data_IF_648166517426
#
_entry.id   IF_648166517426
#
_cell.length_a   1.000
_cell.length_b   1.000
_cell.length_c   1.000
_cell.angle_alpha   90.00
_cell.angle_beta   90.00
_cell.angle_gamma   90.00
#
_symmetry.space_group_name_H-M   'P 1'
#
loop_
_entity.id
_entity.type
_entity.pdbx_description
1 polymer ?
#
# COMPACT_ATOMS: atom_id res chain seq x y z
N UNK A 1 47.54 18.09 -19.08
CA UNK A 1 45.68 17.92 -18.83
C UNK A 1 44.71 17.33 -18.04
N UNK A 2 43.91 18.55 -17.51
CA UNK A 2 43.37 17.92 -16.73
C UNK A 2 42.88 16.91 -15.81
N UNK A 3 43.61 16.49 -14.47
CA UNK A 3 42.69 15.49 -13.89
C UNK A 3 41.04 15.90 -13.75
N UNK A 4 40.53 15.14 -14.12
CA UNK A 4 39.03 15.08 -13.84
C UNK A 4 38.86 14.45 -12.44
N UNK A 5 39.01 15.91 -11.30
CA UNK A 5 38.33 15.43 -9.95
C UNK A 5 37.02 15.58 -9.87
N UNK A 6 36.07 14.45 -10.05
CA UNK A 6 34.97 13.72 -9.83
C UNK A 6 34.33 14.52 -8.18
N UNK A 7 35.02 15.31 -7.67
CA UNK A 7 34.66 15.33 -6.39
C UNK A 7 33.32 16.00 -6.11
N UNK A 8 31.84 15.00 -6.05
CA UNK A 8 30.99 14.92 -5.59
C UNK A 8 30.99 15.59 -4.17
N UNK A 9 30.80 16.70 -3.77
CA UNK A 9 30.89 16.60 -2.33
C UNK A 9 29.63 15.91 -1.69
N UNK A 10 30.44 15.30 -0.48
CA UNK A 10 28.97 14.35 0.44
C UNK A 10 27.91 15.35 0.83
N UNK A 11 28.09 16.33 0.41
CA UNK A 11 26.42 17.10 1.09
C UNK A 11 25.80 16.76 -0.47
N UNK A 12 26.29 16.89 -1.23
CA UNK A 12 25.10 17.10 -2.43
C UNK A 12 24.74 15.67 -2.69
N UNK A 13 25.75 14.46 -2.25
CA UNK A 13 25.22 13.03 -2.27
C UNK A 13 24.32 12.59 -1.03
N UNK A 14 24.36 13.33 0.06
CA UNK A 14 23.73 12.70 0.95
C UNK A 14 22.19 13.65 1.09
N UNK A 15 22.30 14.89 0.11
CA UNK A 15 20.73 15.59 -0.38
C UNK A 15 20.36 14.79 -1.63
N UNK A 16 20.60 14.27 -2.22
CA UNK A 16 20.21 13.36 -3.51
C UNK A 16 19.35 12.14 -2.24
N UNK A 17 20.76 11.74 -1.61
CA UNK A 17 19.99 10.25 -1.35
C UNK A 17 18.88 10.35 0.21
N UNK A 18 18.87 11.62 0.05
CA UNK A 18 18.02 12.07 1.22
C UNK A 18 16.57 11.89 0.46
N UNK A 19 16.74 12.76 -0.10
CA UNK A 19 15.73 13.08 -1.64
C UNK A 19 14.90 11.64 -2.00
N UNK A 20 15.94 11.01 -2.39
CA UNK A 20 15.60 9.41 -3.21
C UNK A 20 15.10 9.12 -1.74
N UNK A 21 15.63 8.95 -0.33
CA UNK A 21 15.18 8.24 0.71
C UNK A 21 13.73 8.60 1.14
N UNK A 22 13.57 10.02 0.40
CA UNK A 22 12.13 10.98 0.73
C UNK A 22 11.00 10.01 0.11
N UNK A 23 11.60 10.01 -1.43
CA UNK A 23 10.64 9.46 -2.64
C UNK A 23 9.92 7.72 -2.90
N UNK A 24 10.88 7.74 -1.71
CA UNK A 24 11.32 5.76 -1.18
C UNK A 24 10.40 5.66 0.01
N UNK A 25 9.60 7.14 0.94
CA UNK A 25 9.07 6.67 2.38
C UNK A 25 7.46 5.84 1.18
N UNK A 26 7.87 4.63 1.85
CA UNK A 26 6.88 3.41 0.86
C UNK A 26 5.59 3.65 2.10
N UNK A 27 4.90 4.39 1.16
CA UNK A 27 3.06 3.91 1.89
C UNK A 27 3.04 2.78 2.32
N UNK A 28 3.06 2.53 4.15
CA UNK A 28 2.53 1.25 4.58
C UNK A 28 1.04 1.70 4.84
N UNK A 29 0.41 0.23 4.72
CA UNK A 29 -1.23 0.20 5.03
C UNK A 29 -1.44 0.87 6.65
N UNK A 30 -0.19 1.26 7.46
CA UNK A 30 -0.01 1.63 8.72
C UNK A 30 -0.21 3.10 8.78
N UNK A 31 -0.08 3.56 7.55
CA UNK A 31 -0.44 5.30 7.77
C UNK A 31 -1.63 5.70 7.56
N UNK A 32 -2.65 4.23 7.26
CA UNK A 32 -4.17 4.72 6.69
C UNK A 32 -4.60 3.76 8.07
N UNK A 33 -4.01 3.73 9.13
CA UNK A 33 -4.73 2.88 10.36
C UNK A 33 -5.56 1.91 10.10
N UNK A 34 -4.80 1.21 9.37
CA UNK A 34 -5.37 -0.71 8.86
C UNK A 34 -4.51 -1.55 9.80
N UNK A 35 -5.30 -2.28 10.01
CA UNK A 35 -4.87 -3.61 11.01
C UNK A 35 -4.22 -4.35 9.94
N UNK A 36 -3.59 -5.97 10.30
CA UNK A 36 -2.84 -6.64 9.76
C UNK A 36 -4.08 -7.29 8.68
N UNK A 37 -5.20 -7.63 9.13
CA UNK A 37 -5.95 -8.20 8.68
C UNK A 37 -6.58 -8.04 7.82
N UNK A 38 -7.16 -6.28 7.83
CA UNK A 38 -7.61 -5.38 6.79
C UNK A 38 -6.78 -5.65 5.93
N UNK A 39 -5.52 -4.72 6.01
CA UNK A 39 -4.31 -4.93 5.08
C UNK A 39 -4.71 -6.39 3.95
N UNK A 40 -4.71 -7.16 4.44
CA UNK A 40 -4.80 -8.62 3.82
C UNK A 40 -5.90 -8.63 3.07
N UNK A 41 -6.88 -8.50 3.04
CA UNK A 41 -8.33 -8.55 2.75
C UNK A 41 -8.33 -7.28 1.63
N UNK A 42 -8.28 -6.04 2.27
CA UNK A 42 -7.80 -5.11 0.69
C UNK A 42 -6.69 -5.44 0.00
N UNK A 43 -5.63 -6.33 0.03
CA UNK A 43 -4.57 -6.97 -0.73
C UNK A 43 -5.42 -7.69 -1.80
N UNK A 44 -6.11 -8.47 -1.22
CA UNK A 44 -6.98 -9.65 -2.36
C UNK A 44 -8.07 -9.03 -3.10
N UNK A 45 -8.83 -7.98 -1.98
CA UNK A 45 -9.59 -7.12 -3.18
C UNK A 45 -9.01 -6.61 -4.73
N UNK A 46 -7.62 -5.91 -4.03
CA UNK A 46 -6.55 -5.58 -5.22
C UNK A 46 -6.22 -6.57 -5.87
N UNK A 47 -6.18 -7.62 -5.09
CA UNK A 47 -5.59 -8.93 -6.13
C UNK A 47 -6.88 -9.71 -7.39
N UNK A 48 -8.38 -8.51 -7.60
CA UNK A 48 -9.75 -9.37 -7.91
C UNK A 48 -10.13 -10.31 -7.66
N UNK A 49 -9.84 -10.80 -6.21
CA UNK A 49 -10.65 -11.76 -5.24
C UNK A 49 -12.05 -11.51 -5.34
N UNK A 50 -13.00 -12.39 -4.93
CA UNK A 50 -14.61 -12.41 -4.90
C UNK A 50 -14.42 -12.51 -3.25
N UNK A 51 -15.12 -12.03 -2.63
CA UNK A 51 -15.58 -12.41 -0.90
C UNK A 51 -15.66 -13.76 -0.55
N UNK A 52 -16.19 -15.00 -1.53
CA UNK A 52 -16.20 -16.09 -1.37
C UNK A 52 -14.85 -16.94 -1.62
N UNK A 53 -13.89 -16.48 -2.18
CA UNK A 53 -12.53 -16.78 -2.43
C UNK A 53 -11.69 -15.77 -1.59
N UNK A 54 -11.44 -14.77 -1.14
CA UNK A 54 -11.05 -14.28 0.08
C UNK A 54 -11.53 -15.03 1.45
N UNK A 55 -12.98 -15.70 1.41
CA UNK A 55 -13.03 -15.99 2.83
C UNK A 55 -12.32 -17.66 2.79
N UNK A 56 -12.28 -17.94 2.09
CA UNK A 56 -11.76 -19.27 1.59
C UNK A 56 -9.93 -19.35 1.92
N UNK A 57 -9.49 -18.46 1.14
CA UNK A 57 -7.85 -18.00 1.26
C UNK A 57 -7.64 -17.67 2.98
N UNK A 58 -8.77 -16.90 3.90
CA UNK A 58 -8.40 -16.49 5.13
C UNK A 58 -8.76 -17.53 6.00
N UNK A 59 -9.75 -18.19 5.30
CA UNK A 59 -10.34 -19.16 6.72
C UNK A 59 -11.19 -18.44 7.61
N UNK A 60 -11.61 -17.66 6.54
CA UNK A 60 -13.02 -16.87 7.18
C UNK A 60 -14.61 -17.43 6.84
N UNK A 61 -15.48 -16.69 7.19
CA UNK A 61 -16.79 -16.41 7.15
C UNK A 61 -17.16 -15.79 5.83
N UNK A 62 -17.65 -15.33 5.08
CA UNK A 62 -18.30 -14.93 3.82
C UNK A 62 -18.60 -13.37 4.43
N UNK A 63 -19.44 -13.92 5.03
CA UNK A 63 -20.20 -12.54 6.01
C UNK A 63 -19.48 -11.93 6.84
N UNK A 64 -18.27 -12.40 7.19
CA UNK A 64 -17.21 -11.68 8.05
C UNK A 64 -16.53 -10.79 7.05
N UNK A 65 -16.36 -11.63 5.48
CA UNK A 65 -15.35 -10.77 4.83
C UNK A 65 -16.29 -9.62 4.12
N UNK A 66 -17.60 -9.80 4.42
CA UNK A 66 -18.44 -8.43 3.69
C UNK A 66 -17.86 -7.57 4.81
N UNK A 67 -18.50 -8.00 6.19
CA UNK A 67 -18.34 -6.99 7.37
C UNK A 67 -16.81 -6.45 6.96
N UNK A 68 -15.54 -6.64 6.73
CA UNK A 68 -14.61 -5.84 6.71
C UNK A 68 -14.32 -5.24 5.21
N UNK A 69 -14.91 -5.70 4.39
CA UNK A 69 -14.95 -4.91 3.24
C UNK A 69 -16.16 -3.08 3.62
N UNK A 70 -17.08 -3.60 4.38
CA UNK A 70 -18.03 -2.48 5.10
C UNK A 70 -17.10 -1.37 5.97
N UNK A 71 -16.37 -2.03 6.24
CA UNK A 71 -15.62 -1.27 7.53
C UNK A 71 -14.37 -0.21 6.88
N UNK A 72 -13.74 -1.27 6.01
CA UNK A 72 -12.64 -0.81 4.97
C UNK A 72 -12.91 0.49 4.12
N UNK A 73 -14.31 0.27 3.46
CA UNK A 73 -15.11 1.52 3.18
C UNK A 73 -15.03 2.54 3.63
N UNK A 74 -15.78 2.22 5.02
CA UNK A 74 -15.94 3.35 5.83
C UNK A 74 -14.59 3.73 6.24
N UNK A 75 -13.65 3.07 7.21
CA UNK A 75 -12.31 3.66 7.79
C UNK A 75 -11.35 4.73 6.34
N UNK A 76 -12.00 4.18 4.65
CA UNK A 76 -10.61 5.16 4.06
C UNK A 76 -11.85 5.91 3.28
N UNK A 77 -13.04 5.87 3.57
CA UNK A 77 -14.23 7.28 2.76
C UNK A 77 -14.24 6.61 1.17
N UNK A 78 -14.37 5.19 1.29
CA UNK A 78 -14.35 4.91 -0.36
C UNK A 78 -16.06 4.29 -0.60
N UNK A 79 -16.74 4.42 -1.69
CA UNK A 79 -17.92 4.48 -2.15
C UNK A 79 -17.82 2.61 -2.43
N UNK A 80 -17.54 2.36 -3.07
CA UNK A 80 -17.54 1.17 -3.99
C UNK A 80 -16.48 -0.35 -3.47
N UNK A 81 -16.41 -1.32 -3.74
CA UNK A 81 -15.35 -2.38 -3.71
C UNK A 81 -13.85 -1.96 -5.02
N UNK A 82 -14.51 -0.98 -5.84
CA UNK A 82 -13.85 -0.88 -7.26
C UNK A 82 -13.07 0.12 -6.85
N UNK A 83 -13.41 1.08 -5.65
CA UNK A 83 -12.24 1.79 -5.54
C UNK A 83 -11.28 1.36 -4.41
N UNK A 84 -11.98 0.49 -3.37
CA UNK A 84 -11.04 -0.14 -2.73
C UNK A 84 -9.60 -1.01 -3.41
N UNK A 85 -10.15 -1.68 -4.68
CA UNK A 85 -9.26 -2.26 -5.12
C UNK A 85 -7.79 -1.04 -6.07
N UNK A 86 -8.61 -0.06 -6.62
CA UNK A 86 -7.96 1.29 -7.28
C UNK A 86 -7.26 1.52 -6.15
N UNK A 87 -7.67 1.87 -4.79
CA UNK A 87 -6.81 2.45 -3.66
C UNK A 87 -5.90 1.75 -3.35
N UNK A 88 -5.64 0.21 -3.31
CA UNK A 88 -4.50 -0.44 -2.96
C UNK A 88 -3.52 -0.59 -4.26
N UNK A 89 -3.86 -0.62 -5.48
CA UNK A 89 -3.16 -0.20 -6.45
C UNK A 89 -2.38 0.91 -6.72
N UNK A 90 -2.91 1.50 -6.27
CA UNK A 90 -2.10 3.07 -6.14
C UNK A 90 -1.45 3.85 -5.18
N UNK A 91 -1.63 2.88 -4.00
CA UNK A 91 -0.94 3.11 -2.65
C UNK A 91 -0.42 2.14 -2.00
N UNK A 92 -0.72 1.22 -2.10
CA UNK A 92 -0.17 -0.20 -1.19
C UNK A 92 0.42 -1.42 -2.52
N UNK A 93 0.00 -1.55 -3.34
CA UNK A 93 0.77 -2.29 -4.83
C UNK A 93 2.04 -1.59 -5.30
N UNK A 94 3.00 -2.55 -4.84
CA UNK A 94 4.83 -2.40 -5.24
C UNK A 94 4.92 -4.02 -5.51
#
# INVERSE_FOLDING_TARGET
VYRGNTVFEKDVLNKISNMVKNIENKRSYKDYNLTEREFDILKLIGEGFSNKEIAEKLYLGEGTVRNYVTLLLDKLGLRDRTQLAIFYLKNLNK
#
